data_IF_545400846004
#
_entry.id   IF_545400846004
#
_cell.length_a   1.000
_cell.length_b   1.000
_cell.length_c   1.000
_cell.angle_alpha   90.00
_cell.angle_beta   90.00
_cell.angle_gamma   90.00
#
_symmetry.space_group_name_H-M   'P 1'
#
loop_
_entity.id
_entity.type
_entity.pdbx_description
1 polymer ?
#
# COMPACT_ATOMS: atom_id res chain seq x y z
N UNK A 1 12.06 -71.37 -53.60
CA UNK A 1 12.51 -70.10 -53.48
C UNK A 1 11.47 -69.45 -52.96
N UNK A 2 11.74 -69.08 -51.89
CA UNK A 2 10.75 -68.05 -50.45
C UNK A 2 11.06 -66.68 -50.66
N UNK A 3 10.04 -66.04 -51.37
CA UNK A 3 10.31 -64.67 -51.07
C UNK A 3 9.90 -64.05 -49.61
N UNK A 4 10.66 -63.20 -49.10
CA UNK A 4 10.36 -62.92 -47.86
C UNK A 4 9.52 -61.51 -48.60
N UNK A 5 8.70 -60.69 -47.83
CA UNK A 5 8.00 -59.64 -47.81
C UNK A 5 8.47 -59.16 -46.58
N UNK A 6 8.71 -57.90 -47.10
CA UNK A 6 8.63 -56.41 -45.98
C UNK A 6 7.82 -55.90 -45.71
N UNK A 7 7.43 -55.72 -44.44
CA UNK A 7 6.79 -54.79 -44.50
C UNK A 7 6.60 -52.78 -44.64
N UNK A 8 5.67 -52.52 -45.63
CA UNK A 8 6.11 -51.43 -45.36
C UNK A 8 5.18 -50.01 -44.73
N UNK A 9 5.11 -50.59 -43.37
CA UNK A 9 4.28 -49.68 -42.41
C UNK A 9 5.47 -49.19 -40.88
N UNK A 10 6.88 -49.67 -41.06
CA UNK A 10 7.60 -48.77 -40.41
C UNK A 10 8.26 -47.79 -41.28
N UNK A 11 8.10 -47.18 -42.07
CA UNK A 11 8.78 -46.33 -42.52
C UNK A 11 7.52 -45.11 -42.89
N UNK A 12 6.67 -44.85 -42.49
CA UNK A 12 5.39 -43.81 -42.61
C UNK A 12 5.48 -43.68 -40.78
N UNK A 13 5.86 -44.14 -40.05
CA UNK A 13 5.39 -43.91 -38.43
C UNK A 13 7.47 -43.02 -38.38
N UNK A 14 8.21 -43.03 -39.11
CA UNK A 14 9.46 -42.54 -38.59
C UNK A 14 9.01 -40.92 -38.85
N UNK A 15 8.79 -40.85 -40.25
CA UNK A 15 8.11 -39.49 -40.45
C UNK A 15 7.00 -38.46 -40.33
N UNK A 16 6.49 -39.23 -39.39
CA UNK A 16 5.31 -38.40 -38.75
C UNK A 16 5.56 -37.43 -37.15
N UNK A 17 6.94 -38.71 -36.81
CA UNK A 17 7.45 -37.76 -35.53
C UNK A 17 8.42 -36.80 -35.68
N UNK A 18 8.55 -36.55 -36.71
CA UNK A 18 9.34 -35.40 -37.17
C UNK A 18 9.37 -34.28 -37.24
N UNK A 19 7.79 -34.23 -37.55
CA UNK A 19 7.07 -32.82 -38.11
C UNK A 19 6.46 -32.00 -36.87
N UNK A 20 6.42 -32.63 -35.58
CA UNK A 20 6.06 -31.84 -34.45
C UNK A 20 7.31 -30.95 -33.57
N UNK A 21 8.44 -31.43 -34.31
CA UNK A 21 9.21 -30.38 -33.85
C UNK A 21 9.12 -28.78 -34.20
N UNK A 22 7.91 -28.57 -34.37
CA UNK A 22 7.92 -26.71 -34.68
C UNK A 22 8.03 -26.07 -33.95
N UNK A 23 9.71 -25.44 -33.61
CA UNK A 23 9.40 -24.40 -32.08
C UNK A 23 8.54 -23.35 -32.11
N UNK A 24 7.37 -24.08 -31.17
CA UNK A 24 7.17 -22.38 -30.47
C UNK A 24 8.34 -21.76 -30.20
N UNK A 25 8.50 -20.91 -31.20
CA UNK A 25 9.76 -19.41 -30.63
C UNK A 25 8.63 -18.62 -30.08
N UNK A 26 8.80 -18.80 -28.89
CA UNK A 26 7.73 -18.24 -27.65
C UNK A 26 8.57 -16.91 -28.11
N UNK A 27 7.30 -15.92 -28.35
CA UNK A 27 7.65 -14.47 -28.33
C UNK A 27 7.81 -14.07 -26.84
N UNK A 28 9.44 -13.77 -26.94
CA UNK A 28 9.85 -13.01 -25.76
C UNK A 28 9.22 -12.02 -24.75
N UNK A 29 8.31 -12.29 -23.79
CA UNK A 29 7.17 -11.26 -23.23
C UNK A 29 8.42 -9.63 -23.23
N UNK A 30 7.42 -8.77 -24.41
CA UNK A 30 8.48 -7.31 -24.52
C UNK A 30 8.40 -6.58 -23.21
N UNK A 31 9.55 -6.86 -22.90
CA UNK A 31 9.96 -5.98 -21.99
C UNK A 31 9.10 -4.11 -21.82
N UNK A 32 8.29 -3.83 -20.59
CA UNK A 32 7.57 -2.70 -20.90
C UNK A 32 8.50 -1.36 -20.95
N UNK A 33 8.78 -0.29 -21.78
CA UNK A 33 9.09 0.91 -21.49
C UNK A 33 8.39 1.85 -21.07
N UNK A 34 9.10 2.26 -20.40
CA UNK A 34 8.11 3.90 -20.39
C UNK A 34 8.98 4.90 -20.48
N UNK A 35 7.87 5.89 -21.20
CA UNK A 35 8.46 7.07 -21.90
C UNK A 35 7.95 8.41 -20.30
N UNK A 36 8.79 9.41 -20.25
CA UNK A 36 8.46 10.14 -19.84
C UNK A 36 7.79 11.52 -20.28
N UNK A 37 6.61 11.56 -19.93
CA UNK A 37 5.17 12.39 -20.85
C UNK A 37 4.76 13.68 -19.84
N UNK A 38 5.72 13.85 -19.14
CA UNK A 38 4.74 15.29 -17.85
C UNK A 38 5.26 16.63 -18.58
N UNK A 39 5.97 17.25 -19.59
CA UNK A 39 5.88 18.02 -20.06
C UNK A 39 4.53 17.96 -21.19
N UNK A 40 4.71 17.27 -21.98
CA UNK A 40 3.57 17.14 -23.35
C UNK A 40 2.09 16.96 -22.64
N UNK A 41 2.05 16.10 -21.88
CA UNK A 41 1.22 15.84 -21.11
C UNK A 41 -0.10 16.81 -19.89
N UNK A 42 0.63 18.13 -20.05
CA UNK A 42 0.40 19.14 -19.52
C UNK A 42 0.62 19.69 -17.94
N UNK A 43 1.52 18.65 -17.13
CA UNK A 43 2.05 18.58 -15.66
C UNK A 43 2.50 19.21 -15.41
N UNK A 44 2.32 20.17 -14.42
CA UNK A 44 3.42 21.32 -14.26
C UNK A 44 3.17 21.05 -12.52
N UNK A 45 4.06 20.48 -11.58
CA UNK A 45 3.87 19.91 -10.48
C UNK A 45 5.41 20.05 -9.40
N UNK A 46 5.95 20.23 -8.72
CA UNK A 46 6.84 20.24 -8.23
C UNK A 46 6.65 20.23 -6.84
N UNK A 47 6.94 18.93 -5.72
CA UNK A 47 7.43 18.77 -4.13
C UNK A 47 8.15 19.09 -3.88
N UNK A 48 8.25 19.77 -2.68
CA UNK A 48 9.36 20.93 -2.30
C UNK A 48 9.08 21.29 -0.44
N UNK A 49 9.83 21.45 0.12
CA UNK A 49 9.82 22.17 1.01
C UNK A 49 11.40 21.55 1.79
N UNK A 50 11.19 22.03 3.09
CA UNK A 50 12.43 21.21 4.10
C UNK A 50 12.47 20.57 4.90
N UNK A 51 13.30 20.45 5.74
CA UNK A 51 13.29 19.01 6.23
C UNK A 51 12.37 17.82 6.63
N UNK A 52 11.00 18.91 7.36
CA UNK A 52 9.77 18.14 7.40
C UNK A 52 8.86 17.46 6.16
N UNK A 53 9.80 17.71 5.12
CA UNK A 53 8.94 17.28 3.81
C UNK A 53 10.11 16.33 3.26
N UNK A 54 11.25 16.08 3.53
CA UNK A 54 11.83 14.96 3.17
C UNK A 54 11.56 13.42 2.63
N UNK A 55 10.38 13.13 3.68
CA UNK A 55 9.11 12.16 3.36
C UNK A 55 8.03 12.46 2.86
N UNK A 56 7.46 12.15 1.84
CA UNK A 56 6.19 12.50 1.10
C UNK A 56 6.06 12.59 -0.12
N UNK A 57 5.39 13.43 -0.94
CA UNK A 57 5.29 13.71 -2.55
C UNK A 57 4.79 12.59 -3.13
N UNK A 58 3.51 12.02 -2.81
CA UNK A 58 2.65 10.94 -3.20
C UNK A 58 1.93 12.05 -4.08
N UNK A 59 1.46 11.11 -5.23
CA UNK A 59 -0.10 10.93 -6.02
C UNK A 59 -0.54 10.15 -5.49
N UNK A 60 -1.95 10.86 -6.09
CA UNK A 60 -3.10 10.21 -5.96
C UNK A 60 -3.42 9.80 -7.36
N UNK A 61 -4.60 8.81 -8.08
CA UNK A 61 -4.94 8.65 -9.30
C UNK A 61 -6.36 8.06 -9.05
N UNK A 62 -6.76 8.54 -9.53
CA UNK A 62 -8.48 8.37 -9.04
C UNK A 62 -9.69 9.04 -10.31
N UNK A 63 -10.66 8.33 -10.66
CA UNK A 63 -11.74 8.66 -11.37
C UNK A 63 -13.06 9.46 -10.73
N UNK A 64 -12.37 10.77 -10.68
CA UNK A 64 -13.37 11.42 -9.16
C UNK A 64 -14.75 12.12 -10.38
N UNK A 65 -15.20 11.65 -11.84
CA UNK A 65 -16.35 12.12 -12.57
C UNK A 65 -16.90 10.92 -13.25
N UNK A 66 -16.42 9.83 -13.33
CA UNK A 66 -16.92 8.02 -13.56
C UNK A 66 -16.81 8.59 -15.06
N UNK A 67 -15.81 9.34 -15.61
CA UNK A 67 -15.61 9.09 -17.21
C UNK A 67 -14.81 8.53 -18.01
N UNK A 68 -13.99 7.38 -16.86
CA UNK A 68 -13.18 6.02 -17.34
C UNK A 68 -12.00 6.63 -17.59
N UNK A 69 -11.36 7.67 -17.24
CA UNK A 69 -10.24 8.35 -17.06
C UNK A 69 -9.77 8.80 -15.72
N UNK A 70 -8.63 8.09 -14.93
CA UNK A 70 -7.95 8.45 -13.89
C UNK A 70 -7.48 10.23 -13.87
N UNK A 71 -8.17 11.03 -13.02
CA UNK A 71 -7.59 12.05 -12.47
C UNK A 71 -6.37 12.58 -11.55
N UNK A 72 -5.54 13.00 -11.20
CA UNK A 72 -4.59 13.11 -10.54
C UNK A 72 -4.36 14.13 -9.56
N UNK A 73 -4.28 13.71 -8.14
CA UNK A 73 -3.69 14.87 -6.94
C UNK A 73 -2.57 14.73 -6.51
N UNK A 74 -1.30 15.83 -6.55
CA UNK A 74 -0.34 15.85 -6.70
C UNK A 74 0.43 16.46 -5.51
N UNK A 75 0.54 16.18 -4.57
CA UNK A 75 1.31 16.45 -3.39
C UNK A 75 2.19 17.63 -3.42
N UNK A 76 2.02 18.77 -2.46
CA UNK A 76 2.81 20.08 -3.09
C UNK A 76 3.92 20.23 -1.94
N UNK A 77 4.01 19.17 -0.60
CA UNK A 77 4.68 19.83 0.08
C UNK A 77 4.17 20.91 0.84
N UNK A 78 5.26 21.47 0.99
CA UNK A 78 5.31 23.01 1.12
C UNK A 78 4.18 24.06 0.72
N UNK A 79 4.78 23.67 -0.49
CA UNK A 79 3.37 24.24 -1.24
C UNK A 79 2.05 23.44 -1.36
N UNK A 80 0.90 24.48 -2.01
CA UNK A 80 -0.43 23.22 -2.19
C UNK A 80 -0.68 22.45 -3.13
N UNK A 81 -0.78 21.09 -2.53
CA UNK A 81 -1.25 20.47 -3.88
C UNK A 81 -1.97 20.84 -4.93
N UNK A 82 -1.75 19.75 -6.09
CA UNK A 82 -2.50 20.35 -7.36
C UNK A 82 -3.17 19.35 -8.11
N UNK A 83 -4.25 20.00 -8.57
CA UNK A 83 -5.37 18.67 -8.97
C UNK A 83 -5.21 18.95 -10.59
N UNK A 84 -5.19 18.07 -11.24
CA UNK A 84 -5.45 17.89 -12.47
C UNK A 84 -6.36 17.03 -13.01
N UNK A 85 -7.05 17.62 -13.79
CA UNK A 85 -8.20 16.63 -14.62
C UNK A 85 -7.42 16.04 -15.63
N UNK A 86 -8.16 14.33 -15.98
CA UNK A 86 -7.68 13.78 -17.33
C UNK A 86 -8.53 14.56 -18.68
N UNK A 87 -7.94 14.49 -19.69
CA UNK A 87 -8.35 15.13 -21.05
C UNK A 87 -8.38 14.25 -21.98
N UNK A 88 -7.65 13.28 -21.72
CA UNK A 88 -7.34 12.05 -22.60
C UNK A 88 -8.11 11.47 -23.39
N UNK A 89 -7.90 11.03 -24.51
CA UNK A 89 -8.79 10.25 -25.37
C UNK A 89 -8.42 8.72 -25.50
N UNK A 90 -9.18 7.84 -25.75
CA UNK A 90 -8.99 6.33 -26.14
C UNK A 90 -8.31 6.71 -26.97
N UNK A 91 -6.85 5.73 -26.96
CA UNK A 91 -5.67 5.74 -27.62
C UNK A 91 -4.51 6.95 -28.04
N UNK A 92 -5.53 7.87 -27.22
CA UNK A 92 -4.89 9.25 -27.73
C UNK A 92 -3.28 9.33 -26.88
N UNK A 93 -2.89 10.59 -27.12
CA UNK A 93 -1.78 10.82 -26.28
C UNK A 93 -2.34 11.06 -24.89
N UNK A 94 -2.12 11.69 -23.65
CA UNK A 94 -2.15 11.86 -22.39
C UNK A 94 -2.23 13.32 -21.92
N UNK A 95 -2.61 13.96 -21.80
CA UNK A 95 -3.22 15.27 -21.66
C UNK A 95 -4.15 15.26 -19.99
N UNK A 96 -3.61 16.35 -19.68
CA UNK A 96 -4.28 16.95 -18.23
C UNK A 96 -4.54 18.48 -18.06
N UNK A 97 -5.20 18.78 -17.36
CA UNK A 97 -5.43 20.56 -17.19
C UNK A 97 -5.51 20.71 -15.70
N UNK A 98 -4.96 21.40 -15.37
CA UNK A 98 -5.04 21.71 -13.51
C UNK A 98 -6.46 23.03 -13.45
N UNK A 99 -7.39 21.85 -12.36
CA UNK A 99 -8.01 22.55 -12.10
C UNK A 99 -8.45 23.21 -10.30
N UNK A 100 -9.16 23.80 -9.84
CA UNK A 100 -9.58 23.74 -9.11
C UNK A 100 -10.75 22.68 -8.46
N UNK A 101 -10.44 22.20 -7.13
CA UNK A 101 -11.43 20.98 -6.41
C UNK A 101 -11.59 20.86 -5.59
N UNK A 102 -11.12 21.92 -4.78
CA UNK A 102 -11.31 22.03 -3.04
C UNK A 102 -10.08 21.55 -2.75
N UNK A 103 -8.99 20.68 -3.34
CA UNK A 103 -8.12 19.61 -2.37
C UNK A 103 -7.10 20.24 -2.19
N UNK A 104 -6.64 21.63 -2.55
CA UNK A 104 -5.31 22.42 -3.01
C UNK A 104 -5.00 22.76 -1.58
N UNK A 105 -4.43 21.84 -0.48
CA UNK A 105 -3.76 22.32 1.12
C UNK A 105 -2.39 22.10 1.00
N UNK A 106 -1.88 23.10 1.63
CA UNK A 106 -0.74 23.08 1.84
C UNK A 106 0.05 21.85 3.04
N UNK A 107 1.07 21.74 2.73
CA UNK A 107 1.70 20.69 3.61
C UNK A 107 1.18 18.99 3.60
N UNK A 108 0.68 19.29 2.38
CA UNK A 108 0.32 17.65 1.44
C UNK A 108 1.69 17.15 1.24
N UNK A 109 1.50 15.65 2.04
CA UNK A 109 2.90 14.41 2.64
C UNK A 109 2.07 13.37 1.15
N UNK A 110 0.77 12.79 1.15
CA UNK A 110 0.20 12.11 0.78
C UNK A 110 -1.62 11.97 0.74
N UNK A 111 -2.11 11.71 -0.42
CA UNK A 111 -3.12 11.54 -0.60
C UNK A 111 -4.01 10.13 -0.88
N UNK A 112 -5.21 9.62 -0.28
CA UNK A 112 -5.81 8.25 -0.26
C UNK A 112 -7.21 8.47 -0.70
N UNK A 113 -7.61 7.88 -2.10
CA UNK A 113 -8.82 8.13 -2.24
C UNK A 113 -9.38 6.38 -1.62
N UNK A 114 -10.99 7.07 -1.28
CA UNK A 114 -11.39 5.90 -0.54
C UNK A 114 -13.13 6.69 0.03
N UNK A 115 -14.27 5.56 -0.64
CA UNK A 115 -15.50 5.66 -0.70
C UNK A 115 -15.49 5.85 1.03
N UNK A 116 -15.66 6.75 2.03
CA UNK A 116 -15.79 6.56 3.38
C UNK A 116 -17.22 6.32 3.79
N UNK A 117 -18.38 7.10 2.91
CA UNK A 117 -19.56 7.00 3.54
C UNK A 117 -20.49 6.42 2.96
N UNK A 118 -19.67 5.60 2.04
CA UNK A 118 -20.40 4.13 1.16
C UNK A 118 -21.20 4.68 0.31
N UNK A 119 -21.37 6.13 -0.09
CA UNK A 119 -22.17 7.01 -1.46
C UNK A 119 -21.62 6.85 -3.14
N UNK A 120 -21.02 6.06 -3.12
CA UNK A 120 -20.58 5.69 -3.87
C UNK A 120 -20.01 7.04 -5.06
N UNK A 121 -19.36 8.08 -4.17
CA UNK A 121 -18.95 8.91 -4.74
C UNK A 121 -17.09 8.76 -4.10
N UNK A 122 -15.94 9.14 -4.71
CA UNK A 122 -14.72 9.18 -4.41
C UNK A 122 -14.64 10.02 -3.44
N UNK A 123 -14.20 9.93 -2.18
CA UNK A 123 -13.64 10.64 -1.30
C UNK A 123 -12.18 10.69 -1.24
N UNK A 124 -11.67 11.53 -0.28
CA UNK A 124 -10.46 11.39 0.25
C UNK A 124 -9.67 11.65 1.30
N UNK A 125 -8.62 11.22 2.08
CA UNK A 125 -7.95 11.29 3.34
C UNK A 125 -6.43 11.98 3.07
N UNK A 126 -6.01 13.38 3.15
CA UNK A 126 -4.90 14.07 2.64
C UNK A 126 -4.22 13.70 4.02
N UNK A 127 -2.86 12.94 3.93
CA UNK A 127 -2.16 13.14 5.12
C UNK A 127 -1.01 14.49 5.13
N UNK A 128 -1.15 15.10 5.80
CA UNK A 128 -0.34 16.78 6.43
C UNK A 128 1.16 16.24 7.29
N UNK A 129 1.89 17.10 7.18
CA UNK A 129 2.44 17.69 8.28
C UNK A 129 1.43 18.99 9.01
N UNK A 130 1.05 18.39 10.47
CA UNK A 130 0.19 18.75 10.84
C UNK A 130 -1.34 18.28 11.01
N UNK A 131 -2.56 19.34 10.78
CA UNK A 131 -3.82 18.24 10.48
C UNK A 131 -4.17 17.81 9.53
N UNK A 132 -4.43 16.33 9.69
CA UNK A 132 -4.90 15.33 8.39
C UNK A 132 -6.42 15.79 8.00
N UNK A 133 -6.69 15.73 7.02
CA UNK A 133 -7.87 16.47 6.41
C UNK A 133 -8.88 15.32 5.65
N UNK A 134 -9.91 14.63 5.80
CA UNK A 134 -11.12 13.87 5.05
C UNK A 134 -11.73 15.18 3.98
N UNK A 135 -12.01 14.56 3.15
CA UNK A 135 -12.64 15.41 2.29
C UNK A 135 -13.56 14.42 1.25
N UNK A 136 -15.27 14.87 1.35
CA UNK A 136 -15.50 14.64 1.07
C UNK A 136 -15.98 14.70 -0.45
N UNK A 137 -16.44 13.68 -1.33
CA UNK A 137 -16.64 14.09 -2.84
C UNK A 137 -17.95 14.49 -3.09
N UNK A 138 -18.09 15.26 -3.54
CA UNK A 138 -19.35 15.82 -3.99
C UNK A 138 -19.75 15.48 -5.69
N UNK A 139 -19.12 14.83 -5.86
CA UNK A 139 -19.07 14.64 -7.25
C UNK A 139 -18.05 15.73 -8.56
N UNK A 140 -17.91 14.84 -9.93
CA UNK A 140 -17.76 16.21 -10.79
C UNK A 140 -16.61 17.04 -10.56
N UNK A 141 -15.72 16.06 -9.69
CA UNK A 141 -14.20 16.19 -9.07
C UNK A 141 -14.20 17.26 -8.10
N UNK A 142 -15.58 17.78 -7.52
CA UNK A 142 -15.80 18.45 -6.52
C UNK A 142 -15.53 18.02 -4.70
N UNK A 143 -15.26 18.55 -3.87
CA UNK A 143 -14.41 18.24 -2.80
C UNK A 143 -14.90 19.21 -1.90
N UNK A 144 -15.21 18.65 -0.16
CA UNK A 144 -15.47 19.52 1.08
C UNK A 144 -14.99 19.00 1.88
N UNK A 145 -14.74 19.60 2.97
CA UNK A 145 -13.67 19.42 4.61
C UNK A 145 -14.76 18.48 4.94
N UNK A 146 -14.53 17.13 5.80
CA UNK A 146 -15.60 16.24 5.93
C UNK A 146 -15.44 15.51 7.47
N UNK A 147 -13.94 16.82 8.18
CA UNK A 147 -13.29 16.51 9.34
C UNK A 147 -14.78 16.05 10.53
N UNK A 148 -14.94 17.46 10.52
CA UNK A 148 -16.12 17.89 11.36
C UNK A 148 -17.55 16.89 11.22
N UNK A 149 -18.07 17.13 10.16
CA UNK A 149 -18.94 16.14 9.95
C UNK A 149 -18.88 14.73 9.87
N UNK A 150 -17.69 13.89 9.63
CA UNK A 150 -17.37 12.91 10.51
C UNK A 150 -16.94 12.45 11.35
N UNK A 151 -16.50 13.10 12.00
CA UNK A 151 -15.98 13.32 13.53
C UNK A 151 -14.26 12.34 13.11
N UNK A 152 -13.74 13.32 11.90
CA UNK A 152 -12.78 12.76 11.93
C UNK A 152 -12.08 13.38 12.32
N UNK A 153 -10.76 12.79 13.51
CA UNK A 153 -9.48 13.47 14.13
C UNK A 153 -8.30 13.72 13.39
N UNK A 154 -8.24 14.62 12.58
CA UNK A 154 -7.04 14.83 11.52
C UNK A 154 -5.71 14.80 12.62
N UNK A 155 -5.37 14.90 14.31
CA UNK A 155 -4.48 15.07 14.76
C UNK A 155 -3.19 16.51 14.66
N UNK A 156 -2.46 16.69 14.99
CA UNK A 156 -1.31 17.99 14.78
C UNK A 156 0.00 17.16 14.12
N UNK A 157 0.44 16.06 13.84
CA UNK A 157 1.38 15.36 13.60
C UNK A 157 1.76 15.56 12.08
N UNK A 158 3.21 14.95 12.23
CA UNK A 158 3.75 14.65 10.89
C UNK A 158 3.20 13.10 10.38
N UNK A 159 2.13 13.04 9.82
CA UNK A 159 1.91 11.64 9.35
C UNK A 159 2.14 11.03 7.75
N UNK A 160 2.92 10.21 7.63
CA UNK A 160 3.58 9.68 6.64
C UNK A 160 2.93 8.29 6.47
N UNK A 161 2.18 7.95 6.84
CA UNK A 161 1.39 6.23 6.56
C UNK A 161 0.06 6.27 6.93
N UNK A 162 -0.91 5.74 5.94
CA UNK A 162 -1.99 5.19 6.03
C UNK A 162 -2.67 4.02 5.37
N UNK A 163 -3.22 3.38 5.62
CA UNK A 163 -4.28 2.24 5.38
C UNK A 163 -5.23 2.26 5.88
N UNK A 164 -6.28 1.74 5.14
CA UNK A 164 -7.92 1.95 5.60
C UNK A 164 -7.93 0.03 5.58
N UNK A 165 -9.55 -0.35 6.01
CA UNK A 165 -10.02 -1.66 5.86
C UNK A 165 -11.55 -1.41 6.63
N UNK A 166 -12.12 -2.42 5.73
CA UNK A 166 -13.46 -2.41 6.38
C UNK A 166 -13.79 -3.84 7.12
N UNK A 167 -13.96 -3.31 8.43
CA UNK A 167 -14.53 -4.33 9.34
C UNK A 167 -15.56 -5.47 9.27
N UNK A 168 -16.19 -6.47 9.68
CA UNK A 168 -16.86 -7.38 9.15
C UNK A 168 -18.29 -6.83 9.69
N UNK A 169 -19.15 -6.17 9.41
CA UNK A 169 -20.23 -6.00 9.36
C UNK A 169 -20.42 -4.23 9.27
N UNK A 170 -19.14 -3.76 9.09
CA UNK A 170 -19.27 -2.72 9.02
C UNK A 170 -19.22 -1.82 7.81
N UNK A 171 -19.82 -0.96 7.43
CA UNK A 171 -19.83 -0.03 6.11
C UNK A 171 -18.90 1.40 6.59
N UNK A 172 -19.09 1.99 7.20
CA UNK A 172 -17.40 2.94 7.34
C UNK A 172 -16.36 1.86 7.51
N UNK A 173 -15.01 2.47 7.08
CA UNK A 173 -13.95 2.00 7.15
C UNK A 173 -13.02 2.29 8.02
N UNK A 174 -12.44 1.58 9.15
CA UNK A 174 -11.45 1.18 9.97
C UNK A 174 -10.08 2.49 9.30
N UNK A 175 -10.11 3.46 9.94
CA UNK A 175 -8.26 3.92 9.48
C UNK A 175 -7.41 3.68 10.49
N UNK A 176 -6.32 3.68 9.49
CA UNK A 176 -4.90 3.58 10.40
C UNK A 176 -4.03 4.87 9.81
N UNK A 177 -3.55 5.74 10.65
CA UNK A 177 -2.48 6.95 10.20
C UNK A 177 -1.14 6.30 11.06
N UNK A 178 -0.07 6.09 10.35
CA UNK A 178 1.19 6.59 10.85
C UNK A 178 2.00 7.41 10.97
N UNK A 179 1.96 8.48 12.12
CA UNK A 179 2.82 9.13 12.02
C UNK A 179 4.44 9.14 12.53
N UNK A 180 5.54 10.36 11.85
CA UNK A 180 6.39 10.31 11.94
C UNK A 180 7.45 10.77 13.26
N UNK A 181 8.26 11.59 13.01
CA UNK A 181 8.80 12.36 13.99
C UNK A 181 8.15 13.29 15.16
N UNK A 182 8.09 13.47 16.87
CA UNK A 182 7.33 14.58 17.34
C UNK A 182 7.83 15.96 16.49
N UNK A 183 7.21 16.59 15.50
CA UNK A 183 7.81 17.61 14.94
C UNK A 183 7.52 19.13 16.09
N UNK A 184 7.24 18.97 17.17
CA UNK A 184 7.56 19.84 18.61
C UNK A 184 8.55 19.34 19.25
N UNK A 185 9.45 18.38 19.15
CA UNK A 185 10.44 17.97 20.02
C UNK A 185 11.77 18.04 19.89
N UNK A 186 12.68 19.09 20.05
CA UNK A 186 13.77 19.42 19.79
C UNK A 186 14.89 18.40 20.94
N UNK A 187 15.13 17.46 20.36
CA UNK A 187 15.54 16.00 20.59
C UNK A 187 16.51 15.33 19.78
N UNK A 188 17.51 15.29 20.03
CA UNK A 188 19.04 15.40 19.35
C UNK A 188 19.36 14.06 19.67
N UNK A 189 19.89 13.14 18.54
CA UNK A 189 19.80 13.27 16.92
C UNK A 189 19.03 13.31 16.09
N UNK A 190 17.86 13.10 16.32
CA UNK A 190 16.69 12.34 15.85
C UNK A 190 15.20 12.85 16.13
N UNK A 191 15.02 13.00 17.46
CA UNK A 191 13.79 13.03 17.95
C UNK A 191 13.10 11.85 18.57
N UNK A 192 11.69 12.11 19.11
CA UNK A 192 11.19 10.92 19.22
C UNK A 192 10.38 10.81 18.70
N UNK A 193 9.66 9.35 18.57
CA UNK A 193 8.01 9.37 17.11
C UNK A 193 6.91 9.21 18.08
N UNK A 194 5.67 10.28 17.29
CA UNK A 194 4.89 10.56 17.52
C UNK A 194 4.62 8.84 17.50
N UNK A 195 3.12 8.54 18.44
CA UNK A 195 2.18 7.21 18.77
C UNK A 195 1.31 7.36 17.03
N UNK A 196 0.89 6.23 16.38
CA UNK A 196 0.40 6.08 15.82
C UNK A 196 -1.50 5.66 16.15
N UNK A 197 -2.33 6.01 14.77
CA UNK A 197 -3.33 5.99 15.64
C UNK A 197 -4.49 5.05 14.70
N UNK A 198 -5.13 4.35 15.43
CA UNK A 198 -6.51 3.67 14.57
C UNK A 198 -7.36 4.48 14.96
N UNK A 199 -8.96 4.55 13.53
CA UNK A 199 -9.75 5.14 14.42
C UNK A 199 -10.89 4.45 13.48
N UNK A 200 -12.08 3.68 14.22
CA UNK A 200 -13.01 3.09 13.63
C UNK A 200 -14.65 4.00 13.61
N UNK A 201 -15.36 3.37 13.08
CA UNK A 201 -16.41 3.94 12.88
C UNK A 201 -16.82 3.52 14.48
N UNK A 202 -17.92 5.08 14.64
CA UNK A 202 -18.59 4.90 16.24
C UNK A 202 -20.14 3.89 16.22
N UNK A 203 -19.75 3.29 17.24
CA UNK A 203 -20.49 2.22 17.57
C UNK A 203 -22.08 2.69 17.28
N UNK A 204 -22.82 1.24 16.50
CA UNK A 204 -24.31 1.80 16.38
C UNK A 204 -24.89 2.52 14.88
N UNK A 205 -24.16 2.00 13.69
CA UNK A 205 -24.26 2.14 12.42
C UNK A 205 -24.39 3.99 11.67
N UNK A 206 -23.48 4.64 13.10
CA UNK A 206 -23.18 6.01 12.99
C UNK A 206 -22.32 6.62 11.65
N UNK A 207 -22.98 7.47 10.93
CA UNK A 207 -22.04 8.00 9.91
C UNK A 207 -21.04 8.64 10.73
N UNK A 208 -20.43 8.17 11.17
CA UNK A 208 -19.10 9.07 12.22
C UNK A 208 -17.97 8.13 12.39
N UNK A 209 -17.01 8.66 12.99
CA UNK A 209 -15.86 7.70 13.39
C UNK A 209 -16.24 8.10 15.31
N UNK A 210 -15.55 7.36 15.95
CA UNK A 210 -15.41 7.27 17.38
C UNK A 210 -14.06 7.97 17.62
N UNK A 211 -13.57 8.53 18.32
CA UNK A 211 -12.30 9.14 18.73
C UNK A 211 -11.22 7.84 18.55
N UNK A 212 -10.01 8.29 18.13
CA UNK A 212 -8.46 7.36 17.70
C UNK A 212 -8.54 6.78 19.04
N UNK A 213 -7.67 5.42 18.37
CA UNK A 213 -6.98 4.90 19.90
C UNK A 213 -5.70 5.07 19.14
N UNK A 214 -4.51 5.03 20.21
CA UNK A 214 -3.26 5.19 20.17
C UNK A 214 -2.89 3.76 19.77
N UNK A 215 -1.89 3.63 18.44
CA UNK A 215 -1.03 2.68 18.83
C UNK A 215 0.17 2.93 19.42
N UNK A 216 0.50 2.37 20.51
CA UNK A 216 1.98 1.76 21.22
C UNK A 216 2.75 0.68 21.57
N UNK A 217 3.65 0.64 21.71
CA UNK A 217 5.07 1.93 20.81
C UNK A 217 4.92 2.89 19.83
N UNK A 218 5.12 3.24 19.17
CA UNK A 218 5.34 3.85 17.57
C UNK A 218 6.99 3.75 17.28
N UNK A 219 7.55 3.88 16.25
CA UNK A 219 8.29 3.63 15.95
C UNK A 219 9.01 4.22 14.63
N UNK A 220 7.97 5.24 14.64
CA UNK A 220 8.25 6.60 12.97
C UNK A 220 7.89 5.65 11.86
N UNK A 221 7.01 5.21 11.55
CA UNK A 221 6.53 4.32 10.32
C UNK A 221 6.87 5.37 9.10
N UNK A 222 7.45 4.56 7.77
CA UNK A 222 6.81 5.21 6.88
C UNK A 222 5.79 4.44 5.92
N UNK A 223 5.78 3.00 6.21
CA UNK A 223 4.77 2.24 5.95
C UNK A 223 3.46 2.00 6.53
N UNK A 224 2.32 1.63 6.29
CA UNK A 224 1.47 0.63 7.08
C UNK A 224 0.43 0.00 5.99
N UNK A 225 0.01 -0.77 6.42
CA UNK A 225 -0.79 -1.61 5.80
C UNK A 225 -1.80 -2.91 6.45
N UNK A 226 -3.15 -2.86 6.47
CA UNK A 226 -4.17 -4.04 6.47
C UNK A 226 -3.90 -5.04 5.92
N UNK A 227 -3.90 -5.87 6.47
CA UNK A 227 -3.95 -7.48 5.83
C UNK A 227 -3.88 -8.58 6.32
N UNK A 228 -4.60 -9.46 5.55
CA UNK A 228 -5.25 -10.46 6.04
C UNK A 228 -3.94 -11.73 5.96
N UNK A 229 -3.10 -11.68 6.26
CA UNK A 229 -1.80 -12.44 6.75
C UNK A 229 -2.13 -13.71 6.89
N UNK A 230 -2.83 -14.35 7.57
CA UNK A 230 -3.60 -15.45 8.34
C UNK A 230 -4.41 -16.43 7.37
N UNK A 231 -5.37 -15.70 6.58
CA UNK A 231 -6.73 -15.66 5.99
C UNK A 231 -7.69 -16.24 6.56
N UNK A 232 -7.94 -15.26 8.34
CA UNK A 232 -8.89 -15.70 8.90
C UNK A 232 -10.08 -15.05 8.83
N UNK A 233 -9.71 -13.71 7.76
CA UNK A 233 -10.87 -12.74 7.15
C UNK A 233 -11.02 -12.06 8.14
N UNK A 234 -10.07 -11.51 9.29
CA UNK A 234 -9.79 -10.52 10.21
C UNK A 234 -8.77 -9.78 9.97
N UNK A 235 -8.45 -8.54 9.25
CA UNK A 235 -6.96 -8.18 8.96
C UNK A 235 -6.14 -7.93 10.33
N UNK A 236 -4.84 -7.58 9.87
CA UNK A 236 -4.20 -7.38 10.91
C UNK A 236 -3.43 -5.63 10.20
N UNK A 237 -2.73 -5.04 11.36
CA UNK A 237 -2.04 -4.02 10.65
C UNK A 237 -0.45 -4.51 10.49
N UNK A 238 0.15 -4.29 9.79
CA UNK A 238 1.55 -4.38 9.39
C UNK A 238 1.89 -2.81 9.42
N UNK A 239 3.02 -2.87 10.16
CA UNK A 239 3.55 -1.50 10.21
C UNK A 239 5.41 -1.80 10.44
N UNK A 240 5.64 -1.04 8.78
CA UNK A 240 7.29 -0.59 8.30
C UNK A 240 8.00 0.73 9.39
N UNK A 241 8.82 0.49 9.62
CA UNK A 241 9.21 1.39 10.93
C UNK A 241 11.03 2.34 10.49
N UNK A 242 11.08 2.99 10.44
CA UNK A 242 12.49 3.33 9.69
C UNK A 242 13.35 4.36 11.26
N UNK A 243 12.66 3.85 12.15
CA UNK A 243 13.33 4.72 13.47
C UNK A 243 13.22 3.82 15.02
N UNK A 244 14.23 4.60 15.88
CA UNK A 244 14.47 4.15 17.39
C UNK A 244 14.40 2.82 16.93
N UNK A 245 14.98 2.16 16.31
CA UNK A 245 15.44 0.57 16.29
C UNK A 245 17.02 0.23 17.24
N UNK A 246 17.31 1.43 17.52
CA UNK A 246 18.63 1.63 18.82
C UNK A 246 18.04 1.32 19.89
N UNK A 247 16.58 2.10 20.38
CA UNK A 247 15.66 1.71 21.50
C UNK A 247 15.13 0.28 21.62
N UNK A 248 15.08 -0.03 21.02
CA UNK A 248 14.35 -1.50 20.45
C UNK A 248 13.61 -1.35 19.88
N UNK A 249 13.38 -0.86 18.92
CA UNK A 249 12.43 -0.03 17.93
C UNK A 249 12.32 -1.24 16.53
N UNK A 250 11.68 -1.58 15.72
CA UNK A 250 11.25 -2.67 14.95
C UNK A 250 10.09 -2.23 14.62
N UNK A 251 10.29 -3.47 13.31
CA UNK A 251 9.17 -4.08 12.12
C UNK A 251 7.74 -4.50 13.36
N UNK A 252 6.71 -3.97 13.09
CA UNK A 252 5.61 -4.31 14.13
C UNK A 252 4.46 -4.25 13.02
N UNK A 253 3.18 -5.62 13.75
CA UNK A 253 1.96 -6.60 13.05
C UNK A 253 1.22 -6.43 14.46
N UNK A 254 -0.13 -5.28 13.89
CA UNK A 254 -1.11 -5.53 15.15
C UNK A 254 -2.24 -6.10 14.76
N UNK A 255 -2.55 -7.29 15.93
CA UNK A 255 -3.83 -8.11 15.58
C UNK A 255 -5.22 -6.79 15.72
N UNK A 256 -6.51 -6.81 14.63
CA UNK A 256 -7.26 -5.83 14.64
C UNK A 256 -8.46 -6.73 14.48
N UNK A 257 -9.08 -7.00 15.98
CA UNK A 257 -10.17 -7.49 15.87
C UNK A 257 -11.16 -6.67 16.03
N UNK A 258 -12.34 -6.84 15.20
CA UNK A 258 -13.70 -5.87 15.44
C UNK A 258 -14.25 -5.87 17.28
N UNK A 259 -14.39 -4.78 16.99
CA UNK A 259 -14.90 -4.21 18.75
C UNK A 259 -14.07 -3.85 19.92
N UNK A 260 -12.80 -4.74 19.50
CA UNK A 260 -11.56 -4.80 20.03
C UNK A 260 -10.63 -3.71 20.10
N UNK A 261 -9.68 -3.51 21.15
CA UNK A 261 -8.58 -2.58 21.76
C UNK A 261 -7.18 -3.70 20.25
N UNK A 262 -6.53 -2.60 19.64
CA UNK A 262 -5.83 -3.10 19.14
C UNK A 262 -4.66 -4.31 19.97
N UNK A 263 -3.84 -5.46 19.45
CA UNK A 263 -2.98 -6.13 20.53
C UNK A 263 -1.97 -6.21 19.49
N UNK A 264 -0.81 -5.87 20.23
CA UNK A 264 0.55 -5.70 19.37
C UNK A 264 0.53 -7.22 19.48
N UNK A 265 1.30 -7.90 18.56
CA UNK A 265 2.02 -8.94 17.92
C UNK A 265 3.16 -9.54 18.65
N UNK A 266 3.65 -10.32 19.43
CA UNK A 266 4.63 -10.71 20.39
C UNK A 266 5.40 -12.15 19.41
N UNK A 267 6.84 -12.34 20.54
CA UNK A 267 7.42 -13.13 20.10
C UNK A 267 6.56 -14.33 20.19
N UNK A 268 5.41 -14.43 21.39
CA UNK A 268 4.82 -15.46 22.18
C UNK A 268 4.07 -16.30 20.97
N UNK A 269 3.62 -15.07 20.28
CA UNK A 269 2.76 -15.30 19.12
C UNK A 269 3.37 -15.90 17.83
N UNK A 270 4.75 -15.83 17.72
CA UNK A 270 5.10 -16.19 16.53
C UNK A 270 6.13 -15.19 16.12
N UNK A 271 5.71 -13.67 16.36
CA UNK A 271 6.43 -12.34 15.58
C UNK A 271 8.16 -12.63 15.63
N UNK A 272 8.54 -12.30 14.63
CA UNK A 272 10.00 -11.96 14.44
C UNK A 272 10.58 -10.58 15.05
N UNK A 273 11.55 -10.78 15.27
CA UNK A 273 11.95 -9.04 15.86
C UNK A 273 12.68 -9.12 14.43
N UNK A 274 12.99 -7.94 13.78
CA UNK A 274 12.92 -7.02 12.52
C UNK A 274 13.09 -6.01 12.61
N UNK A 275 14.74 -5.73 12.54
CA UNK A 275 15.09 -4.21 12.68
C UNK A 275 15.95 -4.06 11.47
N UNK A 276 14.90 -2.75 10.92
CA UNK A 276 15.99 -2.35 9.30
C UNK A 276 15.24 -0.64 9.38
N UNK A 277 15.77 -0.15 8.64
CA UNK A 277 15.17 1.23 8.27
C UNK A 277 14.18 1.21 7.32
N UNK A 278 13.09 0.78 7.99
CA UNK A 278 11.93 0.62 6.95
C UNK A 278 11.21 1.97 6.47
N UNK A 279 10.93 1.47 5.01
CA UNK A 279 10.64 2.13 4.25
C UNK A 279 9.43 2.32 3.42
N UNK A 280 9.65 1.06 2.59
CA UNK A 280 7.93 0.74 2.11
C UNK A 280 7.42 -0.69 2.28
N UNK A 281 5.95 -1.08 2.35
CA UNK A 281 5.69 -2.71 2.20
C UNK A 281 4.65 -3.11 1.27
N UNK A 282 4.86 -3.78 0.24
CA UNK A 282 4.76 -4.66 -0.72
C UNK A 282 4.28 -5.74 -0.14
N UNK A 283 2.73 -6.36 -0.93
CA UNK A 283 2.44 -7.85 -0.53
C UNK A 283 1.86 -8.51 -1.82
N UNK A 284 2.43 -9.44 -2.14
CA UNK A 284 2.09 -10.20 -2.74
C UNK A 284 3.02 -12.21 -2.39
N UNK A 285 1.88 -12.93 -3.05
CA UNK A 285 1.60 -14.54 -3.02
C UNK A 285 3.13 -14.65 -3.94
N UNK A 286 4.36 -14.77 -3.51
CA UNK A 286 5.42 -15.13 -4.31
C UNK A 286 5.92 -16.90 -4.25
N UNK A 287 5.20 -17.44 -3.71
CA UNK A 287 5.65 -18.78 -3.58
C UNK A 287 4.39 -19.65 -4.23
N UNK A 288 3.01 -19.16 -4.12
CA UNK A 288 1.92 -19.56 -4.91
C UNK A 288 1.44 -20.66 -3.74
N UNK A 289 1.36 -20.10 -2.55
CA UNK A 289 0.90 -20.79 -1.04
C UNK A 289 -0.65 -20.17 -0.95
N UNK A 290 -1.10 -19.03 -1.69
CA UNK A 290 -2.49 -18.51 -1.33
C UNK A 290 -2.26 -17.74 -0.02
N UNK A 291 -0.77 -17.36 1.07
CA UNK A 291 -1.04 -16.40 2.08
C UNK A 291 0.12 -15.39 0.93
N UNK A 292 -0.27 -14.02 2.09
CA UNK A 292 0.72 -13.23 1.12
C UNK A 292 1.74 -12.91 2.23
N UNK A 293 2.81 -12.92 1.08
CA UNK A 293 3.90 -12.50 1.39
C UNK A 293 4.75 -10.95 1.43
N UNK A 294 5.31 -10.48 2.61
CA UNK A 294 5.73 -9.15 2.05
C UNK A 294 7.30 -8.96 1.94
N UNK A 295 7.33 -7.64 0.70
CA UNK A 295 8.58 -7.62 0.78
C UNK A 295 8.56 -6.00 1.35
N UNK A 296 9.95 -5.54 2.19
CA UNK A 296 10.09 -4.67 2.96
C UNK A 296 11.18 -3.93 2.76
N UNK A 297 11.02 -2.82 1.82
CA UNK A 297 12.13 -1.61 1.49
C UNK A 297 12.57 -1.26 2.30
N UNK A 298 14.28 -0.47 2.51
CA UNK A 298 15.05 -0.02 3.69
C UNK A 298 15.91 0.11 3.07
N UNK A 299 16.70 1.86 3.88
CA UNK A 299 17.59 1.78 3.48
C UNK A 299 18.88 1.31 3.60
N UNK A 300 18.46 0.25 4.10
CA UNK A 300 20.19 -0.76 4.05
C UNK A 300 19.50 -2.24 3.20
N UNK A 301 19.71 -2.94 3.60
CA UNK A 301 19.22 -4.72 3.15
C UNK A 301 17.28 -4.80 2.96
N UNK A 302 16.82 -4.78 2.15
CA UNK A 302 15.70 -5.03 1.69
C UNK A 302 15.33 -6.82 2.29
N UNK A 303 13.96 -6.61 2.75
CA UNK A 303 13.70 -7.98 3.21
C UNK A 303 12.48 -8.38 2.62
N UNK A 304 12.33 -9.99 2.29
CA UNK A 304 11.42 -10.92 1.83
C UNK A 304 10.98 -11.91 2.85
N UNK A 305 9.58 -11.35 3.56
CA UNK A 305 9.15 -12.14 4.80
C UNK A 305 8.44 -13.20 4.05
N UNK A 306 8.19 -14.49 3.89
CA UNK A 306 7.44 -15.88 3.76
C UNK A 306 6.89 -16.41 4.77
N UNK A 307 5.71 -16.58 4.94
CA UNK A 307 5.13 -17.63 5.62
C UNK A 307 5.53 -18.35 5.79
N UNK A 308 6.24 -19.19 7.02
CA UNK A 308 7.29 -20.64 7.19
C UNK A 308 6.06 -21.82 7.51
N UNK A 309 4.98 -21.73 8.07
CA UNK A 309 3.77 -22.65 7.92
C UNK A 309 2.66 -22.14 8.08
N UNK A 310 1.85 -23.02 6.98
CA UNK A 310 0.39 -22.90 6.34
C UNK A 310 -0.09 -22.76 7.96
N UNK A 311 -1.23 -22.01 8.17
CA UNK A 311 -2.19 -21.94 9.37
C UNK A 311 -3.16 -22.92 9.52
N UNK A 312 -2.73 -24.41 10.48
CA UNK A 312 -3.94 -25.35 10.22
C UNK A 312 -5.29 -24.84 10.68
N UNK A 313 -6.16 -25.26 10.47
CA UNK A 313 -7.76 -24.75 10.93
C UNK A 313 -7.91 -25.19 12.35
N UNK A 314 -7.42 -26.28 13.22
CA UNK A 314 -7.36 -27.01 14.29
C UNK A 314 -6.37 -26.84 15.40
N UNK A 315 -5.62 -25.97 15.19
CA UNK A 315 -4.67 -25.07 16.49
C UNK A 315 -5.48 -23.77 16.30
N UNK A 316 -6.16 -23.88 17.52
CA UNK A 316 -6.69 -22.90 18.07
C UNK A 316 -5.84 -21.80 18.85
N UNK A 317 -4.06 -22.23 18.41
CA UNK A 317 -3.17 -21.43 18.62
C UNK A 317 -2.28 -21.00 17.38
N UNK A 318 -2.24 -19.80 16.50
CA UNK A 318 -1.57 -19.90 15.62
C UNK A 318 -0.02 -19.84 16.42
N UNK A 319 0.85 -20.80 16.13
CA UNK A 319 2.28 -21.28 15.98
C UNK A 319 3.06 -21.03 14.92
N UNK A 320 2.81 -19.64 14.47
CA UNK A 320 2.93 -19.17 13.13
C UNK A 320 4.50 -18.43 12.90
N UNK A 321 5.44 -18.65 12.47
CA UNK A 321 6.94 -18.33 12.37
C UNK A 321 6.37 -17.52 11.02
N UNK A 322 6.35 -16.08 10.62
CA UNK A 322 6.87 -15.28 9.52
C UNK A 322 8.24 -15.58 9.54
N UNK A 323 8.73 -16.40 8.92
CA UNK A 323 10.31 -16.18 8.33
C UNK A 323 11.00 -15.46 7.88
N UNK A 324 12.11 -14.90 8.00
CA UNK A 324 12.88 -14.37 7.66
C UNK A 324 13.26 -14.99 6.02
N UNK A 325 12.82 -14.79 4.85
CA UNK A 325 13.62 -15.64 4.01
C UNK A 325 15.37 -15.18 3.83
N UNK A 326 15.70 -16.51 3.46
CA UNK A 326 17.25 -16.61 3.16
C UNK A 326 17.78 -15.05 3.23
N UNK A 327 18.94 -14.31 3.78
CA UNK A 327 19.57 -13.28 3.34
C UNK A 327 20.55 -13.17 2.11
N UNK A 328 19.11 -13.53 1.42
CA UNK A 328 20.00 -13.05 -0.42
C UNK A 328 19.27 -12.21 -0.60
N UNK A 329 19.41 -10.55 -0.78
CA UNK A 329 19.34 -10.07 -1.72
C UNK A 329 18.66 -10.86 -3.02
N UNK A 330 17.70 -10.60 -3.77
CA UNK A 330 17.30 -11.17 -4.96
C UNK A 330 18.24 -10.16 -5.85
N UNK A 331 19.55 -11.03 -6.23
CA UNK A 331 20.32 -10.37 -7.43
C UNK A 331 18.98 -10.53 -8.63
N UNK A 332 17.76 -9.52 -8.73
CA UNK A 332 17.49 -9.56 -10.10
C UNK A 332 18.13 -9.20 -11.10
N UNK A 333 19.49 -9.67 -11.38
CA UNK A 333 20.15 -9.53 -13.01
C UNK A 333 21.56 -10.28 -12.91
N UNK A 334 21.23 -11.35 -13.31
CA UNK A 334 22.49 -11.86 -13.75
C UNK A 334 22.62 -11.35 -15.33
N UNK A 335 23.18 -10.61 -15.85
CA UNK A 335 23.43 -10.53 -17.21
C UNK A 335 23.11 -11.70 -18.34
#
# INVERSE_FOLDING_TARGET
>A
MTMARFPLSATLAILLLSACAASAEGKQPLAPRFVDETATAGIDSTYRGDWEFMVGGGVASFDCNADGFADLLLAGGEAPARFYRNRSTVAGPLSFVEARSGLEFDKVLGAYPLDVDADGVQDLVLLRSGENVAMRGLGECRFERANEAWGFDGGDAWSTAFSATFERGENWPTLAVGNYIDRFEDIEPWGSCTDNWLQRPAAEGGRRFAPPVALKPSFCPLSILFTDWNRSGTPSLRVSNDREYYKGGQEQMWRIEPGKAPVLYSQQDGWRYLRIWGMGIASYDVNFDSYPDYFLTSMADNKLQVLAEVPTAEAGLCRHRLCQGRDRAPTLYRR
#
